data_IF_145873242827
#
_entry.id   IF_145873242827
#
_cell.length_a   1.000
_cell.length_b   1.000
_cell.length_c   1.000
_cell.angle_alpha   90.00
_cell.angle_beta   90.00
_cell.angle_gamma   90.00
#
_symmetry.space_group_name_H-M   'P 1'
#
loop_
_entity.id
_entity.type
_entity.pdbx_description
1 polymer ?
#
# COMPACT_ATOMS: atom_id res chain seq x y z
N UNK A 1 -11.09 51.48 -13.03
CA UNK A 1 -11.53 50.14 -12.62
C UNK A 1 -12.00 50.06 -10.97
N UNK A 2 -13.42 50.24 -10.90
CA UNK A 2 -14.03 50.68 -9.21
C UNK A 2 -13.50 49.01 -8.62
N UNK A 3 -12.87 49.15 -7.61
CA UNK A 3 -12.76 48.25 -6.58
C UNK A 3 -13.40 48.15 -6.04
N UNK A 4 -14.74 47.15 -6.06
CA UNK A 4 -15.66 46.57 -5.25
C UNK A 4 -15.79 45.24 -5.33
N UNK A 5 -15.26 44.98 -3.80
CA UNK A 5 -15.83 44.30 -2.77
C UNK A 5 -16.88 43.74 -3.00
N UNK A 6 -17.78 42.49 -3.07
CA UNK A 6 -18.76 41.66 -3.84
C UNK A 6 -19.72 42.03 -2.57
N UNK A 7 -21.26 42.82 -2.60
CA UNK A 7 -21.82 43.27 -1.76
C UNK A 7 -21.73 42.03 -0.50
N UNK A 8 -21.72 41.19 -0.81
CA UNK A 8 -22.22 39.97 0.29
C UNK A 8 -21.16 39.56 1.45
N UNK A 9 -19.46 40.04 0.89
CA UNK A 9 -18.49 39.75 1.58
C UNK A 9 -18.36 40.48 2.89
N UNK A 10 -18.90 41.80 3.07
CA UNK A 10 -19.65 42.24 4.58
C UNK A 10 -20.14 41.67 5.50
N UNK A 11 -21.30 41.11 4.99
CA UNK A 11 -22.18 39.78 5.67
C UNK A 11 -21.50 38.71 6.22
N UNK A 12 -20.54 38.12 5.24
CA UNK A 12 -19.79 36.94 5.14
C UNK A 12 -19.20 37.11 6.74
N UNK A 13 -17.73 38.29 6.85
CA UNK A 13 -17.78 38.94 7.48
C UNK A 13 -17.69 38.92 9.07
N UNK A 14 -19.66 39.69 8.56
CA UNK A 14 -19.80 39.24 10.27
C UNK A 14 -20.35 38.17 10.63
N UNK A 15 -20.85 37.06 9.89
CA UNK A 15 -21.17 36.01 10.53
C UNK A 15 -20.40 35.35 10.72
N UNK A 16 -18.95 35.62 10.12
CA UNK A 16 -17.43 34.89 10.74
C UNK A 16 -16.93 35.35 12.37
N UNK A 17 -17.24 36.72 12.70
CA UNK A 17 -17.07 37.28 13.46
C UNK A 17 -18.05 37.40 15.01
N UNK A 18 -19.50 36.88 14.36
CA UNK A 18 -20.27 36.19 15.41
C UNK A 18 -20.47 34.39 15.37
N UNK A 19 -19.33 33.68 14.80
CA UNK A 19 -19.25 32.76 14.93
C UNK A 19 -20.35 31.98 14.42
N UNK A 20 -21.19 32.26 13.06
CA UNK A 20 -22.46 31.77 12.97
C UNK A 20 -21.99 31.03 11.58
N UNK A 21 -20.90 31.04 10.96
CA UNK A 21 -19.97 30.47 10.06
C UNK A 21 -18.81 29.90 10.35
N UNK A 22 -17.71 29.02 10.21
CA UNK A 22 -17.08 28.52 10.29
C UNK A 22 -15.89 28.92 9.25
N UNK A 23 -14.59 28.79 9.54
CA UNK A 23 -13.36 29.67 8.65
C UNK A 23 -13.68 29.16 7.34
N UNK A 24 -14.00 27.69 7.18
CA UNK A 24 -13.59 26.99 5.73
C UNK A 24 -14.83 26.98 5.18
N UNK A 25 -16.07 27.79 5.67
CA UNK A 25 -17.17 27.83 5.30
C UNK A 25 -17.32 29.26 4.39
N UNK A 26 -16.79 30.22 5.44
CA UNK A 26 -15.81 31.93 5.11
C UNK A 26 -14.93 31.43 3.78
N UNK A 27 -13.92 30.65 4.00
CA UNK A 27 -12.76 31.04 2.78
C UNK A 27 -13.49 30.52 1.62
N UNK A 28 -14.41 29.06 1.29
CA UNK A 28 -14.52 28.90 0.37
C UNK A 28 -15.84 29.99 -0.51
N UNK A 29 -16.61 31.02 0.25
CA UNK A 29 -17.60 31.36 0.20
C UNK A 29 -17.03 32.99 -0.33
N UNK A 30 -15.83 33.17 0.28
CA UNK A 30 -15.40 34.30 0.00
C UNK A 30 -14.64 34.52 -1.16
N UNK A 31 -13.99 33.29 -1.39
CA UNK A 31 -13.06 33.19 -2.41
C UNK A 31 -14.00 32.98 -3.75
N UNK A 32 -15.18 32.58 -3.78
CA UNK A 32 -15.83 32.58 -4.22
C UNK A 32 -16.72 33.76 -5.38
N UNK A 33 -16.79 34.70 -4.27
CA UNK A 33 -17.32 35.96 -4.30
C UNK A 33 -16.13 36.61 -4.86
N UNK A 34 -14.78 36.27 -5.40
CA UNK A 34 -13.76 36.98 -5.83
C UNK A 34 -12.31 37.74 -5.14
N UNK A 35 -12.94 37.58 -3.75
CA UNK A 35 -11.66 37.92 -2.79
C UNK A 35 -10.70 37.00 -2.99
N UNK A 36 -9.39 37.38 -3.30
CA UNK A 36 -7.83 36.63 -3.37
C UNK A 36 -8.01 35.89 -1.88
N UNK A 37 -7.68 34.42 -2.33
CA UNK A 37 -7.29 33.81 -1.20
C UNK A 37 -6.47 34.09 0.27
N UNK A 38 -5.46 35.09 -0.06
CA UNK A 38 -4.75 35.76 0.53
C UNK A 38 -4.90 37.10 1.62
N UNK A 39 -6.44 37.53 0.94
CA UNK A 39 -7.24 38.59 1.26
C UNK A 39 -8.19 37.79 2.51
N UNK A 40 -9.14 36.86 2.15
CA UNK A 40 -9.75 36.01 2.99
C UNK A 40 -8.91 35.34 4.27
N UNK A 41 -7.76 35.10 4.05
CA UNK A 41 -7.41 34.21 4.99
C UNK A 41 -6.66 35.70 6.20
N UNK A 42 -6.44 36.48 5.66
CA UNK A 42 -6.05 37.83 6.36
C UNK A 42 -7.30 38.83 7.51
N UNK A 43 -8.31 37.94 6.43
CA UNK A 43 -9.72 38.59 7.29
C UNK A 43 -10.05 37.67 8.61
N UNK A 44 -10.03 36.15 7.92
CA UNK A 44 -10.26 35.20 9.15
C UNK A 44 -9.39 34.93 10.00
N UNK A 45 -8.09 35.32 9.77
CA UNK A 45 -6.80 35.81 10.78
C UNK A 45 -7.38 36.16 12.41
N UNK A 46 -7.67 38.00 11.58
CA UNK A 46 -8.07 38.91 12.07
C UNK A 46 -8.92 38.70 13.35
N UNK A 47 -9.80 37.86 12.51
CA UNK A 47 -11.21 37.55 13.06
C UNK A 47 -11.45 36.56 14.52
N UNK A 48 -10.67 35.45 13.91
CA UNK A 48 -10.12 34.33 14.65
C UNK A 48 -9.33 34.26 15.49
N UNK A 49 -8.44 35.10 15.80
CA UNK A 49 -7.40 35.44 16.47
C UNK A 49 -5.98 34.77 16.46
N UNK A 50 -6.23 33.60 15.05
CA UNK A 50 -4.75 33.06 14.94
C UNK A 50 -4.40 33.32 13.48
N UNK A 51 -2.87 33.12 13.56
CA UNK A 51 -2.29 33.55 12.00
C UNK A 51 -2.32 31.88 11.75
N UNK A 52 -2.38 31.50 10.44
CA UNK A 52 -2.59 30.17 10.03
C UNK A 52 -2.54 30.60 8.83
N UNK A 53 -1.35 31.36 7.97
CA UNK A 53 -0.92 31.16 7.20
C UNK A 53 0.32 29.32 7.36
N UNK A 54 -0.30 28.70 7.14
CA UNK A 54 0.34 27.54 7.14
C UNK A 54 1.55 27.23 6.52
N UNK A 55 2.90 27.65 6.79
CA UNK A 55 3.66 27.00 5.95
C UNK A 55 3.73 26.37 5.21
N UNK A 56 3.59 25.59 4.06
CA UNK A 56 3.45 24.94 3.67
C UNK A 56 4.69 24.10 3.61
N UNK A 57 4.26 23.22 4.58
CA UNK A 57 4.71 22.08 5.10
C UNK A 57 5.01 20.95 3.99
N UNK A 58 6.43 21.03 3.43
CA UNK A 58 6.39 19.92 2.65
C UNK A 58 6.80 18.46 3.16
N UNK A 59 6.69 18.48 4.76
CA UNK A 59 6.90 17.25 5.35
C UNK A 59 5.38 16.42 4.97
N UNK A 60 5.63 15.21 4.11
CA UNK A 60 4.59 14.07 4.27
C UNK A 60 4.14 13.67 5.98
N UNK A 61 3.26 13.78 6.23
CA UNK A 61 3.08 13.19 7.92
C UNK A 61 4.25 11.83 8.56
N UNK A 62 5.29 11.83 9.50
CA UNK A 62 5.72 10.63 9.48
C UNK A 62 4.87 10.04 10.27
N UNK A 63 3.78 8.73 10.02
CA UNK A 63 3.29 8.16 10.47
C UNK A 63 1.63 8.04 10.06
N UNK A 64 0.97 7.50 10.92
CA UNK A 64 -0.46 7.83 10.73
C UNK A 64 -1.23 6.25 10.93
N UNK A 65 -2.47 6.49 11.05
CA UNK A 65 -3.59 5.23 10.93
C UNK A 65 -3.68 5.12 9.72
N UNK A 66 -3.44 4.21 8.78
CA UNK A 66 -3.97 3.76 6.94
C UNK A 66 -5.32 3.08 7.96
N UNK A 67 -6.91 3.55 7.08
CA UNK A 67 -7.50 2.14 7.35
C UNK A 67 -8.01 2.21 6.17
N UNK A 68 -8.38 0.95 5.39
CA UNK A 68 -8.46 0.43 4.79
C UNK A 68 -9.63 -0.36 4.93
N UNK A 69 -10.96 -0.10 3.87
CA UNK A 69 -12.20 -1.13 4.14
C UNK A 69 -11.71 -2.25 3.02
N UNK A 70 -12.40 -3.64 3.36
CA UNK A 70 -12.10 -4.90 2.33
C UNK A 70 -13.33 -5.60 2.85
N UNK A 71 -13.34 -6.66 2.17
CA UNK A 71 -14.20 -8.16 2.74
C UNK A 71 -13.29 -8.60 3.21
N UNK A 72 -13.12 -9.14 4.19
CA UNK A 72 -11.94 -10.43 5.29
C UNK A 72 -13.07 -11.30 4.98
N UNK A 73 -11.87 -12.76 4.99
CA UNK A 73 -12.18 -13.99 4.30
C UNK A 73 -11.37 -14.62 5.09
N UNK A 74 -11.94 -15.93 5.53
CA UNK A 74 -11.09 -16.91 6.51
C UNK A 74 -9.72 -17.04 5.90
N UNK A 75 -9.06 -17.11 6.83
CA UNK A 75 -7.24 -17.61 5.95
C UNK A 75 -6.74 -18.66 7.04
N UNK A 76 -6.69 -19.88 6.50
CA UNK A 76 -6.17 -20.93 7.17
C UNK A 76 -5.21 -21.54 6.54
N UNK A 77 -4.65 -21.26 5.91
CA UNK A 77 -3.64 -21.78 5.37
C UNK A 77 -3.17 -20.49 3.99
N UNK A 78 -1.90 -20.12 3.72
CA UNK A 78 -1.11 -18.93 3.14
C UNK A 78 -1.47 -20.06 1.47
N UNK A 79 -1.03 -20.89 1.34
CA UNK A 79 -0.79 -22.07 0.25
C UNK A 79 -2.76 -22.60 -0.79
N UNK A 80 -3.13 -21.66 -0.02
CA UNK A 80 -4.65 -22.29 -0.22
C UNK A 80 -5.65 -21.29 -0.23
N UNK A 81 -5.19 -19.44 -0.97
CA UNK A 81 -5.41 -19.03 -1.24
C UNK A 81 -5.88 -18.72 -2.09
N UNK A 82 -7.21 -18.60 -2.84
CA UNK A 82 -8.22 -18.55 -4.01
C UNK A 82 -8.74 -16.93 -4.87
N UNK A 83 -8.28 -15.93 -3.39
CA UNK A 83 -8.57 -14.79 -3.61
C UNK A 83 -7.93 -13.16 -3.10
N UNK A 84 -8.00 -12.46 -3.93
CA UNK A 84 -6.75 -11.33 -3.74
C UNK A 84 -7.22 -10.47 -2.07
N UNK A 85 -8.36 -10.76 -1.67
CA UNK A 85 -8.12 -10.48 -0.04
C UNK A 85 -7.49 -11.02 0.72
N UNK A 86 -7.50 -12.08 0.18
CA UNK A 86 -6.61 -13.18 1.64
C UNK A 86 -5.11 -12.70 1.41
N UNK A 87 -4.97 -12.63 0.28
CA UNK A 87 -3.41 -12.33 0.10
C UNK A 87 -2.89 -10.54 0.47
N UNK A 88 -3.62 -9.65 0.15
CA UNK A 88 -4.09 -8.60 0.71
C UNK A 88 -3.73 -8.26 2.15
N UNK A 89 -4.26 -9.18 3.00
CA UNK A 89 -3.89 -9.64 4.58
C UNK A 89 -2.61 -10.04 4.75
N UNK A 90 -2.65 -11.47 3.72
CA UNK A 90 -1.05 -11.73 4.52
C UNK A 90 0.47 -11.24 4.27
N UNK A 91 0.31 -10.19 2.76
CA UNK A 91 1.16 -9.08 2.04
C UNK A 91 1.47 -8.87 3.71
N UNK A 92 0.85 -8.39 4.62
CA UNK A 92 1.48 -7.43 5.91
C UNK A 92 2.35 -8.20 6.82
N UNK A 93 2.75 -9.53 6.46
CA UNK A 93 3.06 -10.05 7.45
C UNK A 93 4.61 -10.94 6.97
N UNK A 94 3.72 -11.34 5.87
CA UNK A 94 5.29 -12.50 4.82
C UNK A 94 5.34 -11.43 4.12
N UNK A 95 6.96 -11.48 3.13
CA UNK A 95 7.55 -11.39 2.42
C UNK A 95 8.05 -12.40 1.11
N UNK A 96 7.89 -11.66 0.15
CA UNK A 96 8.12 -12.17 -1.27
C UNK A 96 9.72 -12.40 -1.79
N UNK A 97 10.25 -13.31 -2.59
CA UNK A 97 11.71 -13.79 -3.02
C UNK A 97 11.82 -12.58 -3.80
N UNK A 98 10.93 -12.32 -4.78
CA UNK A 98 10.82 -10.73 -5.77
C UNK A 98 9.75 -9.64 -5.67
N UNK A 99 9.71 -8.75 -6.50
CA UNK A 99 8.48 -7.89 -6.60
C UNK A 99 8.50 -7.56 -8.45
N UNK A 100 7.62 -7.45 -8.68
CA UNK A 100 7.11 -6.59 -9.79
C UNK A 100 6.52 -5.17 -9.59
N UNK A 101 7.39 -4.41 -9.76
CA UNK A 101 6.87 -2.86 -9.78
C UNK A 101 6.12 -2.67 -10.90
N UNK A 102 5.22 -1.31 -10.79
CA UNK A 102 4.53 -0.89 -11.47
C UNK A 102 4.71 -0.54 -13.00
N UNK A 103 5.95 -0.98 -13.72
CA UNK A 103 6.70 -0.90 -14.85
C UNK A 103 6.65 -2.02 -15.23
N UNK A 104 6.30 -2.98 -14.30
CA UNK A 104 5.63 -4.57 -15.14
C UNK A 104 7.42 -5.61 -14.71
N UNK A 105 8.85 -4.77 -14.01
CA UNK A 105 10.12 -5.32 -13.93
C UNK A 105 10.02 -5.73 -12.77
N UNK A 106 10.51 -7.43 -12.37
CA UNK A 106 10.49 -7.80 -11.71
C UNK A 106 12.31 -7.64 -10.95
N UNK A 107 12.17 -7.51 -9.97
CA UNK A 107 13.61 -6.97 -8.63
C UNK A 107 13.17 -8.03 -7.27
N UNK A 108 14.81 -8.07 -6.90
CA UNK A 108 14.97 -8.71 -5.86
C UNK A 108 14.49 -8.57 -5.07
N UNK A 109 14.05 -8.75 -3.80
CA UNK A 109 13.14 -8.65 -2.50
C UNK A 109 13.89 -9.27 -1.34
N UNK A 110 13.12 -10.51 -1.02
CA UNK A 110 14.12 -10.80 -0.30
C UNK A 110 15.48 -12.13 -0.90
N UNK A 111 15.57 -11.62 -2.24
CA UNK A 111 16.67 -12.13 -2.70
C UNK A 111 17.83 -10.91 -2.83
N UNK A 112 18.81 -11.34 -3.18
CA UNK A 112 19.99 -10.41 -3.43
C UNK A 112 19.94 -10.23 -4.98
N UNK A 113 19.72 -11.47 -5.44
CA UNK A 113 19.77 -11.18 -7.07
C UNK A 113 19.59 -13.37 -7.19
N UNK A 114 19.34 -13.58 -8.55
CA UNK A 114 19.08 -14.66 -9.15
C UNK A 114 20.30 -15.04 -10.51
N UNK A 115 20.32 -16.28 -10.63
CA UNK A 115 21.19 -16.05 -12.18
C UNK A 115 20.41 -17.74 -12.89
N UNK A 116 20.17 -17.38 -13.50
CA UNK A 116 19.59 -18.92 -14.75
C UNK A 116 20.78 -19.80 -15.58
N UNK A 117 20.35 -20.80 -15.60
CA UNK A 117 21.52 -21.79 -16.62
C UNK A 117 21.31 -21.10 -18.04
N UNK A 118 21.66 -21.53 -18.83
CA UNK A 118 21.85 -21.19 -20.54
C UNK A 118 20.85 -21.83 -20.97
N UNK A 119 20.23 -22.85 -20.53
CA UNK A 119 19.68 -23.60 -21.16
C UNK A 119 17.91 -23.68 -20.10
N UNK A 120 17.81 -22.34 -19.33
CA UNK A 120 16.91 -21.98 -18.44
C UNK A 120 16.07 -22.80 -17.49
N UNK A 121 16.54 -24.48 -17.54
CA UNK A 121 15.99 -25.02 -16.48
C UNK A 121 16.95 -24.53 -14.60
N UNK A 122 17.80 -24.32 -14.78
CA UNK A 122 18.19 -24.08 -13.47
C UNK A 122 18.18 -22.48 -13.09
N UNK A 123 17.80 -22.67 -12.14
CA UNK A 123 17.77 -21.37 -11.28
C UNK A 123 18.65 -21.41 -10.19
N UNK A 124 19.70 -20.33 -9.97
CA UNK A 124 20.14 -19.93 -8.63
C UNK A 124 19.93 -19.20 -7.81
N UNK A 125 18.53 -18.99 -6.35
CA UNK A 125 18.65 -18.00 -6.10
C UNK A 125 19.22 -17.74 -4.80
N UNK A 126 20.19 -16.15 -4.87
CA UNK A 126 20.59 -16.04 -3.84
C UNK A 126 20.14 -14.86 -2.27
N UNK A 127 19.92 -15.46 -1.67
CA UNK A 127 18.90 -15.09 -0.19
C UNK A 127 19.83 -14.10 0.04
N UNK A 128 19.02 -12.85 0.45
CA UNK A 128 19.26 -11.63 1.09
C UNK A 128 20.21 -11.91 2.66
N UNK A 129 21.12 -11.50 3.11
CA UNK A 129 21.89 -11.85 4.58
C UNK A 129 21.10 -11.32 5.41
N UNK A 130 20.73 -11.29 6.87
CA UNK A 130 20.34 -10.52 7.69
C UNK A 130 19.39 -10.63 7.80
N UNK A 131 18.02 -11.30 7.11
CA UNK A 131 16.75 -11.26 7.37
C UNK A 131 16.38 -12.37 8.62
N UNK A 132 15.70 -11.86 9.40
CA UNK A 132 15.27 -12.39 10.61
C UNK A 132 13.51 -12.77 10.28
N UNK A 133 13.06 -14.09 10.55
CA UNK A 133 11.88 -13.92 11.20
C UNK A 133 11.27 -13.43 12.59
N UNK A 134 10.08 -13.31 12.49
CA UNK A 134 9.47 -12.24 13.79
C UNK A 134 10.28 -13.00 15.10
N UNK A 135 10.52 -14.70 15.56
CA UNK A 135 10.48 -15.14 15.88
C UNK A 135 12.12 -14.54 16.64
N UNK A 136 13.10 -13.97 16.41
CA UNK A 136 14.51 -13.67 15.72
C UNK A 136 14.98 -14.86 15.09
N UNK A 137 14.64 -16.20 14.50
CA UNK A 137 14.99 -17.37 13.99
C UNK A 137 15.82 -16.78 12.36
N UNK A 138 17.08 -16.84 11.83
CA UNK A 138 17.38 -16.39 10.59
C UNK A 138 16.59 -17.00 9.71
N UNK A 139 15.98 -16.60 8.39
CA UNK A 139 15.63 -16.58 7.14
C UNK A 139 16.88 -17.48 6.22
N UNK A 140 16.89 -18.83 5.86
CA UNK A 140 17.63 -19.43 5.04
C UNK A 140 16.94 -20.26 3.57
N UNK A 141 17.64 -20.73 3.10
CA UNK A 141 17.73 -21.38 1.93
C UNK A 141 16.57 -22.83 2.25
N UNK A 142 16.81 -23.55 3.74
CA UNK A 142 15.98 -24.18 3.87
C UNK A 142 14.15 -24.05 3.64
N UNK A 143 14.23 -22.80 4.12
CA UNK A 143 12.58 -22.28 4.73
C UNK A 143 12.35 -21.59 3.50
N UNK A 144 12.69 -21.70 2.41
CA UNK A 144 12.51 -21.61 0.63
C UNK A 144 12.03 -22.84 0.26
N UNK A 145 13.09 -23.74 0.49
CA UNK A 145 12.89 -25.29 -0.16
C UNK A 145 11.39 -25.65 0.82
N UNK A 146 11.53 -25.64 2.05
CA UNK A 146 10.30 -26.23 2.45
C UNK A 146 8.97 -25.36 2.16
N UNK A 147 8.61 -24.46 1.90
CA UNK A 147 7.82 -23.50 1.03
C UNK A 147 7.48 -23.78 -0.40
N UNK A 148 8.60 -24.47 -1.20
CA UNK A 148 8.29 -24.67 -2.48
C UNK A 148 7.51 -26.34 -2.53
N UNK A 149 8.18 -27.06 -1.81
CA UNK A 149 7.96 -28.40 -1.58
C UNK A 149 6.16 -28.28 -0.93
N UNK A 150 6.32 -27.14 0.77
CA UNK A 150 5.11 -27.67 0.69
C UNK A 150 3.65 -27.38 -0.21
N UNK A 151 4.25 -26.15 -0.87
CA UNK A 151 3.05 -25.73 -2.01
C UNK A 151 2.63 -26.79 -2.89
N UNK A 152 3.63 -27.34 -3.44
CA UNK A 152 3.99 -28.48 -4.63
C UNK A 152 3.29 -29.95 -3.84
N UNK A 153 3.35 -30.10 -2.65
CA UNK A 153 2.37 -31.40 -1.87
C UNK A 153 0.70 -30.87 -3.02
N UNK A 154 0.19 -32.18 -2.96
CA UNK A 154 -0.97 -32.49 -3.39
C UNK A 154 -1.62 -32.38 -2.03
N UNK A 155 -1.31 -32.84 -1.19
CA UNK A 155 -2.20 -33.23 0.02
C UNK A 155 -1.94 -31.54 0.53
N UNK A 156 -1.32 -30.40 0.05
CA UNK A 156 -2.31 -29.11 0.54
C UNK A 156 -3.04 -28.21 -0.34
N UNK A 157 -3.51 -29.17 -0.91
CA UNK A 157 -4.72 -28.87 -2.38
C UNK A 157 -4.39 -27.07 -2.37
N UNK A 158 -3.12 -26.77 -2.95
CA UNK A 158 -2.85 -25.36 -3.52
C UNK A 158 -3.24 -25.42 -5.28
N UNK A 159 -3.60 -24.53 -5.58
CA UNK A 159 -3.44 -24.28 -6.95
C UNK A 159 -2.27 -24.17 -7.55
N UNK A 160 -1.08 -23.86 -6.79
CA UNK A 160 0.27 -23.68 -7.30
C UNK A 160 0.34 -24.57 -7.78
N UNK A 161 0.31 -26.07 -7.68
CA UNK A 161 0.54 -26.88 -8.02
C UNK A 161 0.10 -27.26 -9.66
N UNK A 162 -0.72 -27.30 -9.53
CA UNK A 162 -1.32 -27.47 -10.90
C UNK A 162 -0.61 -26.39 -12.19
N UNK A 163 -0.33 -25.29 -11.61
CA UNK A 163 0.14 -24.41 -12.50
C UNK A 163 1.87 -24.53 -12.90
N UNK A 164 3.02 -25.10 -11.71
CA UNK A 164 4.48 -25.29 -11.68
C UNK A 164 4.53 -26.87 -12.20
N UNK A 165 3.29 -27.96 -12.17
CA UNK A 165 3.77 -29.40 -12.35
C UNK A 165 4.58 -29.71 -13.50
N UNK A 166 4.18 -29.00 -14.83
CA UNK A 166 5.12 -29.26 -16.08
C UNK A 166 6.44 -28.57 -16.12
N UNK A 167 6.85 -27.51 -15.19
CA UNK A 167 8.40 -27.45 -14.46
C UNK A 167 9.16 -27.37 -13.53
N UNK A 168 8.47 -27.96 -12.22
CA UNK A 168 9.05 -28.51 -11.42
C UNK A 168 9.15 -29.35 -10.58
N UNK A 169 7.91 -30.47 -11.26
CA UNK A 169 7.62 -31.85 -10.76
C UNK A 169 8.15 -33.10 -12.21
N UNK A 170 8.98 -33.93 -11.51
CA UNK A 170 8.90 -34.84 -12.73
C UNK A 170 7.96 -35.93 -12.61
N UNK A 171 6.95 -36.24 -13.87
CA UNK A 171 6.07 -37.56 -13.50
C UNK A 171 6.40 -38.97 -13.71
N UNK A 172 6.37 -38.91 -12.62
CA UNK A 172 7.16 -40.96 -12.66
C UNK A 172 5.27 -42.07 -12.47
N UNK A 173 5.32 -42.94 -13.80
CA UNK A 173 4.57 -44.02 -13.38
C UNK A 173 4.49 -44.51 -12.55
N UNK A 174 4.01 -44.32 -11.14
CA UNK A 174 3.55 -45.45 -10.36
C UNK A 174 3.20 -46.77 -10.01
N UNK A 175 2.72 -46.93 -11.72
CA UNK A 175 1.88 -48.06 -11.76
C UNK A 175 0.57 -47.99 -10.96
N UNK A 176 0.07 -47.08 -10.00
CA UNK A 176 -1.06 -47.14 -9.31
C UNK A 176 -2.15 -46.42 -10.00
N UNK A 177 -3.13 -47.08 -10.44
CA UNK A 177 -4.34 -46.25 -10.57
C UNK A 177 -5.19 -45.56 -9.72
N UNK A 178 -5.80 -44.71 -9.52
CA UNK A 178 -6.43 -43.86 -9.01
C UNK A 178 -8.07 -44.44 -9.74
#
# INVERSE_FOLDING_TARGET
>A
MTDREHPYVPRLKEQLAQGKIGRREFLRTATLLGVSASAAYTFADKVAGVSLMREAQAAIPKGGRLRIAMRVKDIKNPHTFDWAEKSNIARQVVEYLTKTGHDNVTRPYLLEGWEASDDLKTWTLRLRKGVKWHSGRAFVADDVIWNLEHVLDPATGSSVLGLMKGYMLEEYDTGKKD
#
